data_IF_221389967541
#
_entry.id   IF_221389967541
#
_cell.length_a   1.000
_cell.length_b   1.000
_cell.length_c   1.000
_cell.angle_alpha   90.00
_cell.angle_beta   90.00
_cell.angle_gamma   90.00
#
_symmetry.space_group_name_H-M   'P 1'
#
loop_
_entity.id
_entity.type
_entity.pdbx_description
1 polymer ?
#
# COMPACT_ATOMS: atom_id res chain seq x y z
N UNK A 1 -17.58 21.82 -9.90
CA UNK A 1 -17.77 20.38 -9.42
C UNK A 1 -17.46 21.02 -7.74
N UNK A 2 -18.72 19.90 -7.30
CA UNK A 2 -18.58 20.27 -5.73
C UNK A 2 -19.13 19.14 -5.28
N UNK A 3 -17.92 18.35 -5.52
CA UNK A 3 -17.79 17.17 -4.77
C UNK A 3 -16.45 17.44 -3.53
N UNK A 4 -16.25 17.62 -2.46
CA UNK A 4 -14.86 17.76 -1.80
C UNK A 4 -14.50 17.61 -0.30
N UNK A 5 -15.70 17.56 0.28
CA UNK A 5 -15.92 17.36 1.71
C UNK A 5 -16.60 15.92 2.01
N UNK A 6 -17.58 16.14 1.70
CA UNK A 6 -18.96 15.43 2.18
C UNK A 6 -18.42 13.95 1.86
N UNK A 7 -17.85 13.81 0.45
CA UNK A 7 -18.42 12.60 0.22
C UNK A 7 -16.69 11.12 0.28
N UNK A 8 -15.20 12.02 0.77
CA UNK A 8 -14.40 11.88 1.65
C UNK A 8 -14.98 11.79 3.24
N UNK A 9 -15.77 12.62 3.81
CA UNK A 9 -16.13 12.23 5.05
C UNK A 9 -17.11 10.67 4.91
N UNK A 10 -17.85 10.82 4.52
CA UNK A 10 -18.49 9.85 4.14
C UNK A 10 -18.27 8.05 3.45
N UNK A 11 -17.14 8.30 3.05
CA UNK A 11 -16.18 7.31 2.50
C UNK A 11 -15.42 6.49 3.91
N UNK A 12 -14.98 7.63 4.58
CA UNK A 12 -14.29 7.22 5.77
C UNK A 12 -14.66 6.81 6.77
N UNK A 13 -15.79 7.42 7.41
CA UNK A 13 -16.99 6.64 8.03
C UNK A 13 -17.21 5.24 7.79
N UNK A 14 -17.51 5.69 6.11
CA UNK A 14 -18.24 3.79 5.71
C UNK A 14 -16.88 3.06 6.20
N UNK A 15 -15.64 3.15 5.66
CA UNK A 15 -14.64 2.17 6.48
C UNK A 15 -14.16 1.86 7.53
N UNK A 16 -14.84 3.29 8.42
CA UNK A 16 -14.57 3.38 9.47
C UNK A 16 -15.56 1.77 10.48
N UNK A 17 -16.88 1.81 9.75
CA UNK A 17 -17.97 1.58 10.19
C UNK A 17 -17.98 0.00 10.05
N UNK A 18 -17.29 -0.54 8.50
CA UNK A 18 -17.14 -2.00 7.63
C UNK A 18 -16.18 -2.38 8.86
N UNK A 19 -14.67 -1.86 9.07
CA UNK A 19 -13.63 -2.23 9.91
C UNK A 19 -14.27 -2.95 10.77
N UNK A 20 -14.86 -1.45 11.69
CA UNK A 20 -15.22 -2.35 13.04
C UNK A 20 -16.00 -3.24 12.91
N UNK A 21 -17.08 -3.46 12.43
CA UNK A 21 -18.04 -4.45 11.92
C UNK A 21 -17.39 -5.98 11.80
N UNK A 22 -16.28 -5.85 11.17
CA UNK A 22 -15.21 -6.93 10.62
C UNK A 22 -14.57 -7.17 11.77
N UNK A 23 -13.57 -6.30 12.75
CA UNK A 23 -13.04 -6.69 13.76
C UNK A 23 -13.84 -7.06 14.68
N UNK A 24 -15.25 -7.06 15.22
CA UNK A 24 -15.54 -7.38 16.24
C UNK A 24 -16.60 -9.10 15.70
N UNK A 25 -15.73 -9.13 14.28
CA UNK A 25 -16.36 -10.38 14.00
C UNK A 25 -15.35 -11.19 13.81
N UNK A 26 -14.35 -11.29 13.01
CA UNK A 26 -13.13 -11.79 12.98
C UNK A 26 -12.37 -11.10 14.12
N UNK A 27 -12.11 -12.74 14.84
CA UNK A 27 -10.93 -12.89 16.37
C UNK A 27 -9.34 -13.02 15.75
N UNK A 28 -9.69 -13.83 14.92
CA UNK A 28 -8.12 -14.46 14.99
C UNK A 28 -7.41 -13.50 13.81
N UNK A 29 -5.98 -13.43 14.38
CA UNK A 29 -5.23 -12.17 13.33
C UNK A 29 -5.16 -12.77 11.90
N UNK A 30 -5.26 -13.95 11.81
CA UNK A 30 -4.43 -14.48 10.78
C UNK A 30 -5.26 -14.25 9.58
N UNK A 31 -6.49 -14.43 10.05
CA UNK A 31 -8.12 -14.22 9.48
C UNK A 31 -7.93 -12.99 9.00
N UNK A 32 -8.05 -11.95 10.30
CA UNK A 32 -7.91 -10.38 9.79
C UNK A 32 -6.75 -10.53 8.52
N UNK A 33 -5.52 -10.31 8.85
CA UNK A 33 -4.71 -10.49 7.51
C UNK A 33 -5.06 -10.78 6.44
N UNK A 34 -5.22 -12.18 5.58
CA UNK A 34 -5.81 -12.68 5.03
C UNK A 34 -7.09 -11.62 4.33
N UNK A 35 -7.69 -11.15 5.55
CA UNK A 35 -9.54 -10.30 4.98
C UNK A 35 -8.60 -9.50 4.02
N UNK A 36 -7.62 -8.24 4.74
CA UNK A 36 -7.37 -7.03 4.48
C UNK A 36 -6.32 -7.59 2.49
N UNK A 37 -5.19 -8.87 2.87
CA UNK A 37 -4.90 -8.85 1.36
C UNK A 37 -5.85 -8.98 0.64
N UNK A 38 -6.85 -9.72 0.84
CA UNK A 38 -8.19 -10.43 -0.14
C UNK A 38 -8.76 -8.88 -0.61
N UNK A 39 -8.69 -7.65 0.04
CA UNK A 39 -9.35 -6.81 -0.01
C UNK A 39 -8.21 -6.09 -1.45
N UNK A 40 -6.73 -5.90 -1.24
CA UNK A 40 -5.94 -5.41 -1.88
C UNK A 40 -6.21 -6.20 -3.06
N UNK A 41 -5.94 -7.34 -3.50
CA UNK A 41 -5.84 -8.60 -4.65
C UNK A 41 -7.68 -8.24 -5.00
N UNK A 42 -8.73 -8.07 -4.73
CA UNK A 42 -9.64 -7.95 -5.19
C UNK A 42 -9.48 -6.33 -6.12
N UNK A 43 -9.10 -5.43 -5.44
CA UNK A 43 -8.95 -4.21 -6.11
C UNK A 43 -8.01 -4.11 -7.22
N UNK A 44 -6.74 -4.51 -6.95
CA UNK A 44 -5.75 -4.86 -8.26
C UNK A 44 -6.45 -5.43 -9.33
N UNK A 45 -7.75 -7.18 -9.14
CA UNK A 45 -8.02 -7.53 -10.48
C UNK A 45 -8.95 -6.61 -10.83
N UNK A 46 -9.95 -5.71 -10.17
CA UNK A 46 -10.97 -4.23 -10.48
C UNK A 46 -10.18 -3.64 -11.40
N UNK A 47 -9.02 -3.02 -10.56
CA UNK A 47 -7.74 -2.16 -11.56
C UNK A 47 -7.48 -2.73 -13.38
N UNK A 48 -7.37 -4.16 -12.95
CA UNK A 48 -6.88 -5.22 -13.97
C UNK A 48 -8.10 -4.84 -15.44
N UNK A 49 -8.81 -5.53 -14.61
CA UNK A 49 -10.26 -5.82 -15.34
C UNK A 49 -10.80 -4.87 -16.33
N UNK A 50 -10.85 -3.49 -15.27
CA UNK A 50 -11.28 -2.01 -15.75
C UNK A 50 -10.54 -1.10 -16.88
N UNK A 51 -9.42 -2.13 -16.81
CA UNK A 51 -8.59 -1.09 -17.81
C UNK A 51 -8.18 -0.24 -17.01
N UNK A 52 -7.72 -0.04 -15.87
CA UNK A 52 -7.21 1.11 -15.32
C UNK A 52 -5.54 1.23 -15.32
N UNK A 53 -5.30 0.30 -15.60
CA UNK A 53 -3.66 -0.15 -16.09
C UNK A 53 -3.43 0.04 -17.19
N UNK A 54 -2.12 0.82 -17.15
CA UNK A 54 -1.83 0.51 -19.30
C UNK A 54 -2.17 -1.13 -19.46
N UNK A 55 -1.76 -1.02 -20.71
CA UNK A 55 -1.82 -3.03 -21.33
C UNK A 55 -0.36 -3.10 -21.04
N UNK A 56 0.85 -2.18 -20.96
CA UNK A 56 1.80 -2.85 -20.07
C UNK A 56 2.42 -3.44 -18.79
N UNK A 57 1.68 -2.51 -18.19
CA UNK A 57 1.71 -2.97 -16.96
C UNK A 57 0.85 -4.41 -16.58
N UNK A 58 -0.49 -4.49 -17.29
CA UNK A 58 -1.01 -5.72 -17.63
C UNK A 58 -0.52 -6.97 -17.72
N UNK A 59 0.19 -6.46 -18.94
CA UNK A 59 1.47 -7.62 -19.61
C UNK A 59 2.24 -8.00 -18.41
N UNK A 60 3.01 -7.36 -18.23
CA UNK A 60 4.08 -7.63 -16.76
C UNK A 60 3.59 -8.40 -15.80
N UNK A 61 1.98 -8.41 -15.07
CA UNK A 61 1.26 -8.63 -13.92
C UNK A 61 1.01 -9.96 -14.82
N UNK A 62 0.83 -10.49 -15.61
CA UNK A 62 0.55 -11.78 -16.33
C UNK A 62 1.55 -12.59 -16.29
N UNK A 63 2.93 -12.31 -16.69
CA UNK A 63 3.93 -12.56 -16.69
C UNK A 63 5.01 -13.09 -15.38
N UNK A 64 4.69 -14.24 -15.76
CA UNK A 64 5.81 -15.17 -14.71
C UNK A 64 7.45 -14.56 -14.70
N UNK A 65 8.24 -14.74 -13.48
CA UNK A 65 9.46 -14.56 -13.33
C UNK A 65 9.83 -12.78 -14.05
N UNK A 66 9.22 -11.93 -13.51
CA UNK A 66 9.50 -10.55 -13.40
C UNK A 66 10.27 -10.30 -12.43
N UNK A 67 11.23 -8.89 -13.22
CA UNK A 67 12.15 -8.03 -12.53
C UNK A 67 11.67 -7.34 -11.64
N UNK A 68 12.18 -6.98 -10.38
CA UNK A 68 11.44 -5.99 -9.32
C UNK A 68 11.87 -4.27 -10.18
N UNK A 69 12.41 -3.94 -10.73
CA UNK A 69 12.76 -2.71 -11.61
C UNK A 69 11.83 -2.66 -12.85
N UNK A 70 11.32 -3.92 -13.36
CA UNK A 70 10.42 -3.68 -14.48
C UNK A 70 8.97 -3.47 -13.95
N UNK A 71 9.10 -3.43 -12.19
CA UNK A 71 7.26 -3.52 -11.59
C UNK A 71 6.97 -2.15 -11.45
N UNK A 72 8.22 -1.12 -11.08
CA UNK A 72 8.43 0.18 -10.72
C UNK A 72 7.16 0.98 -11.86
N UNK A 73 6.85 1.01 -13.37
CA UNK A 73 6.07 1.36 -13.51
C UNK A 73 4.92 1.34 -13.36
N UNK A 74 4.26 -0.32 -13.19
CA UNK A 74 2.78 -0.35 -12.76
C UNK A 74 2.78 0.03 -11.06
N UNK A 75 3.65 0.02 -10.48
CA UNK A 75 3.91 0.24 -9.14
C UNK A 75 2.96 2.01 -9.01
N UNK A 76 3.83 3.19 -9.45
CA UNK A 76 3.53 3.96 -10.07
C UNK A 76 2.23 4.47 -10.68
N UNK A 77 1.68 3.77 -11.52
CA UNK A 77 0.45 3.47 -12.16
C UNK A 77 -0.99 3.31 -11.30
N UNK A 78 -0.39 2.05 -10.40
CA UNK A 78 -1.45 2.40 -9.07
C UNK A 78 -1.60 3.24 -8.11
N UNK A 79 -0.07 3.86 -7.80
CA UNK A 79 -0.54 4.94 -6.67
C UNK A 79 -1.16 6.33 -7.20
N UNK A 80 -1.04 6.28 -8.85
CA UNK A 80 -1.74 7.41 -9.72
C UNK A 80 -2.97 7.25 -9.65
N UNK A 81 -3.14 6.16 -9.44
CA UNK A 81 -4.95 5.81 -9.43
C UNK A 81 -5.49 6.48 -7.88
N UNK A 82 -4.74 5.91 -7.20
CA UNK A 82 -5.03 6.29 -5.80
C UNK A 82 -5.35 8.03 -5.88
N UNK A 83 -4.09 8.89 -5.56
CA UNK A 83 -3.97 10.34 -5.87
C UNK A 83 -4.97 10.79 -7.34
N UNK A 84 -5.78 10.12 -8.29
CA UNK A 84 -6.01 10.75 -9.40
C UNK A 84 -7.82 10.30 -9.19
N UNK A 85 -8.19 9.63 -8.13
CA UNK A 85 -9.33 9.04 -7.80
C UNK A 85 -9.44 10.32 -6.23
N UNK A 86 -8.61 10.94 -6.28
CA UNK A 86 -8.68 12.14 -4.74
C UNK A 86 -8.96 10.75 -3.48
N UNK A 87 -8.35 9.51 -3.26
CA UNK A 87 -8.22 8.98 -2.65
C UNK A 87 -6.98 9.52 -1.32
N UNK A 88 -5.78 9.78 -1.96
CA UNK A 88 -4.71 10.46 -1.47
C UNK A 88 -4.54 11.98 -2.05
N UNK A 89 -3.94 12.70 -1.45
CA UNK A 89 -3.43 14.09 -1.77
C UNK A 89 -2.16 14.05 -2.73
N UNK A 90 -1.47 13.19 -2.08
CA UNK A 90 -0.18 12.46 -3.31
C UNK A 90 0.59 11.58 -2.28
N UNK A 91 1.43 10.95 -3.31
CA UNK A 91 2.40 9.93 -2.72
C UNK A 91 3.91 9.85 -2.58
N UNK A 92 4.71 9.46 -2.49
CA UNK A 92 6.12 9.37 -2.13
C UNK A 92 6.70 7.96 -1.99
N UNK A 93 7.63 7.49 -3.33
CA UNK A 93 7.93 6.32 -3.24
C UNK A 93 9.46 6.36 -3.15
N UNK A 94 10.43 5.51 -2.13
CA UNK A 94 11.80 5.78 -1.85
C UNK A 94 12.00 6.65 -0.58
N UNK A 95 12.86 6.59 -0.26
CA UNK A 95 13.68 7.34 1.29
C UNK A 95 13.23 9.02 0.97
N UNK A 96 13.21 10.21 2.03
CA UNK A 96 13.10 11.00 2.15
C UNK A 96 14.09 12.21 1.73
N UNK A 97 15.26 11.36 1.72
CA UNK A 97 16.08 11.92 1.70
C UNK A 97 16.75 11.69 0.16
N UNK A 98 15.97 10.94 -0.76
CA UNK A 98 16.44 11.15 -2.19
C UNK A 98 15.04 12.54 -2.53
N UNK A 99 16.48 13.52 -3.20
CA UNK A 99 16.39 14.87 -3.23
C UNK A 99 15.46 15.09 -4.59
N UNK A 100 15.20 13.32 -5.45
CA UNK A 100 14.07 13.61 -6.50
C UNK A 100 13.14 12.50 -5.80
N UNK A 101 11.60 13.16 -6.12
CA UNK A 101 10.79 12.60 -6.31
C UNK A 101 10.58 11.20 -7.27
N UNK A 102 11.57 10.97 -7.58
CA UNK A 102 11.70 9.80 -8.88
C UNK A 102 11.33 8.30 -8.32
N UNK A 103 10.29 7.74 -8.40
CA UNK A 103 10.26 6.71 -8.20
C UNK A 103 10.82 5.38 -8.66
N UNK A 104 12.03 6.34 -10.14
CA UNK A 104 12.98 5.46 -10.76
C UNK A 104 13.94 4.45 -10.06
N UNK A 105 14.73 5.11 -8.60
CA UNK A 105 15.17 4.31 -8.10
C UNK A 105 14.82 3.56 -6.79
N UNK A 106 13.59 3.37 -7.01
CA UNK A 106 13.01 2.20 -5.32
C UNK A 106 13.67 1.04 -5.22
N UNK A 107 14.01 0.36 -7.00
CA UNK A 107 14.63 -1.09 -7.21
C UNK A 107 15.69 -0.55 -7.88
N UNK A 108 17.41 -1.22 -7.94
CA UNK A 108 17.86 -0.86 -9.05
C UNK A 108 17.94 -2.37 -9.56
N UNK A 109 19.40 -2.87 -10.01
CA UNK A 109 19.88 -4.22 -10.35
C UNK A 109 20.19 -5.30 -9.62
N UNK A 110 20.57 -4.57 -8.35
CA UNK A 110 21.40 -5.26 -7.23
C UNK A 110 20.10 -5.47 -6.25
N UNK A 111 19.10 -4.76 -6.39
CA UNK A 111 17.85 -5.66 -5.62
C UNK A 111 17.24 -6.81 -6.22
N UNK A 112 17.53 -6.59 -8.26
CA UNK A 112 17.19 -7.97 -8.44
C UNK A 112 17.83 -9.16 -8.61
N UNK A 113 19.23 -8.73 -8.06
CA UNK A 113 20.11 -10.04 -7.97
C UNK A 113 20.24 -10.32 -6.39
N UNK A 114 20.01 -9.75 -5.83
CA UNK A 114 19.50 -9.93 -4.01
C UNK A 114 18.35 -11.13 -4.44
N UNK A 115 17.31 -10.81 -4.67
CA UNK A 115 16.03 -11.92 -4.94
C UNK A 115 16.82 -13.08 -5.27
N UNK A 116 16.95 -12.54 -6.79
CA UNK A 116 17.69 -13.98 -7.59
C UNK A 116 18.62 -14.62 -7.26
N UNK A 117 19.26 -14.42 -6.15
CA UNK A 117 20.01 -14.89 -5.33
C UNK A 117 19.80 -16.63 -5.22
N UNK A 118 21.11 -17.23 -5.45
CA UNK A 118 20.67 -19.02 -5.30
C UNK A 118 20.36 -19.36 -4.23
N UNK A 119 20.90 -18.47 -3.04
CA UNK A 119 21.21 -19.22 -1.92
C UNK A 119 19.14 -18.47 -1.09
N UNK A 120 18.81 -18.23 -1.84
CA UNK A 120 16.94 -17.70 -1.84
C UNK A 120 16.73 -16.98 -0.26
N UNK A 121 17.69 -16.56 0.66
CA UNK A 121 17.61 -15.64 1.78
C UNK A 121 17.35 -14.18 1.19
N UNK A 122 17.40 -13.48 0.00
CA UNK A 122 17.95 -12.08 -0.52
C UNK A 122 16.48 -11.36 -0.44
N UNK A 123 16.25 -10.41 0.42
CA UNK A 123 15.00 -10.03 0.38
C UNK A 123 15.29 -8.20 0.29
N UNK A 124 14.51 -7.29 -0.23
CA UNK A 124 14.42 -5.82 -0.25
C UNK A 124 13.79 -5.12 -0.15
N UNK A 125 13.87 -4.04 0.32
CA UNK A 125 12.72 -3.40 1.10
C UNK A 125 12.49 -2.25 0.44
N UNK A 126 10.94 -1.94 0.11
CA UNK A 126 10.19 -0.92 -0.59
C UNK A 126 9.79 0.36 0.77
N UNK A 127 10.47 0.96 0.24
CA UNK A 127 9.17 2.13 1.16
C UNK A 127 8.43 3.09 0.46
N UNK A 128 7.23 3.37 0.93
CA UNK A 128 5.86 4.14 0.16
C UNK A 128 5.47 5.10 1.37
N UNK A 129 4.97 6.52 1.01
CA UNK A 129 4.30 7.13 1.84
C UNK A 129 3.16 7.61 1.00
N UNK A 130 1.93 7.65 1.73
CA UNK A 130 0.91 8.19 1.49
C UNK A 130 0.22 9.27 2.15
N UNK A 131 0.00 10.18 1.45
CA UNK A 131 -0.55 11.96 1.69
C UNK A 131 -2.02 11.74 2.66
N UNK A 132 -2.67 12.12 3.10
CA UNK A 132 -3.67 12.42 3.45
C UNK A 132 -4.55 11.37 2.99
N UNK A 133 -4.52 10.09 3.21
CA UNK A 133 -5.56 9.03 2.80
C UNK A 133 -6.74 9.56 2.90
N UNK A 134 -8.10 9.01 2.00
CA UNK A 134 -9.48 9.51 2.63
C UNK A 134 -9.82 8.16 3.70
N UNK A 135 -9.17 7.34 4.14
CA UNK A 135 -9.42 6.46 5.10
C UNK A 135 -8.40 6.70 6.67
N UNK A 136 -7.98 7.86 6.44
CA UNK A 136 -6.98 8.15 7.80
C UNK A 136 -7.73 8.13 8.90
N UNK A 137 -8.85 8.95 9.29
CA UNK A 137 -9.24 8.93 10.27
C UNK A 137 -10.09 7.97 11.02
N UNK A 138 -11.10 6.72 9.75
CA UNK A 138 -11.47 5.80 10.46
C UNK A 138 -9.88 4.69 10.67
N UNK A 139 -8.91 4.71 10.24
CA UNK A 139 -7.61 4.17 10.64
C UNK A 139 -7.25 4.50 12.03
N UNK A 140 -7.16 5.57 12.09
CA UNK A 140 -6.92 6.61 13.33
C UNK A 140 -7.74 5.99 14.67
N UNK A 141 -9.43 5.97 14.20
CA UNK A 141 -10.22 5.44 14.93
C UNK A 141 -9.68 3.78 15.69
N UNK A 142 -9.30 2.78 15.12
CA UNK A 142 -9.15 1.37 15.01
C UNK A 142 -7.63 0.98 15.67
N UNK A 143 -7.23 1.62 15.58
CA UNK A 143 -5.24 1.66 15.86
C UNK A 143 -5.77 1.63 17.64
N UNK A 144 -5.10 0.28 18.10
CA UNK A 144 -4.76 0.07 19.43
C UNK A 144 -5.51 -1.44 19.32
N UNK A 145 -5.85 -2.32 18.23
CA UNK A 145 -6.25 -3.94 18.09
C UNK A 145 -5.07 -4.87 18.03
N UNK A 146 -3.95 -4.07 18.21
CA UNK A 146 -2.47 -5.33 18.15
C UNK A 146 -2.63 -5.59 16.38
N UNK A 147 -3.38 -5.03 15.34
CA UNK A 147 -3.46 -5.91 14.21
C UNK A 147 -3.10 -4.64 12.53
N UNK A 148 -2.78 -5.15 11.72
CA UNK A 148 -2.56 -4.14 10.79
C UNK A 148 -4.06 -4.58 10.52
N UNK A 149 -4.69 -4.21 10.70
CA UNK A 149 -6.45 -4.39 10.49
C UNK A 149 -7.39 -3.16 11.00
N UNK A 150 -6.81 -2.29 9.70
CA UNK A 150 -7.25 -0.78 9.82
C UNK A 150 -8.02 -0.51 8.02
N UNK A 151 -8.42 0.64 8.01
CA UNK A 151 -9.12 0.77 6.69
C UNK A 151 -7.88 1.18 6.02
N UNK A 152 -7.60 0.40 4.87
CA UNK A 152 -6.75 -0.02 4.01
C UNK A 152 -6.46 -0.71 2.56
N UNK A 153 -6.56 0.47 1.56
CA UNK A 153 -6.70 0.10 -0.17
C UNK A 153 -5.52 -0.38 -0.37
N UNK A 154 -4.28 1.02 0.22
CA UNK A 154 -3.10 1.10 -0.92
C UNK A 154 -2.01 0.11 -0.31
N UNK A 155 -1.58 -0.15 0.66
CA UNK A 155 -0.49 -1.50 0.96
C UNK A 155 -0.96 -2.48 0.60
N UNK A 156 -2.52 -3.19 0.96
CA UNK A 156 -2.88 -4.43 0.42
C UNK A 156 -2.58 -4.36 -0.87
N UNK A 157 -2.87 -3.64 -1.85
CA UNK A 157 -2.98 -3.57 -3.28
C UNK A 157 -1.55 -3.32 -4.05
N UNK A 158 -0.34 -2.89 -3.32
CA UNK A 158 0.40 -2.87 -3.59
C UNK A 158 1.49 -4.13 -3.05
N UNK A 159 0.73 -4.84 -2.17
CA UNK A 159 1.06 -6.04 -1.55
C UNK A 159 0.94 -7.43 -2.74
N UNK A 160 -0.57 -7.16 -3.21
CA UNK A 160 -0.84 -8.01 -4.21
C UNK A 160 0.08 -7.91 -5.85
N UNK A 161 0.28 -6.50 -5.97
CA UNK A 161 0.62 -6.40 -7.33
C UNK A 161 2.30 -7.50 -7.58
N UNK A 162 2.89 -6.92 -5.91
CA UNK A 162 4.18 -8.25 -6.33
C UNK A 162 3.99 -9.50 -5.77
N UNK A 163 2.91 -10.21 -5.19
CA UNK A 163 2.61 -11.28 -4.77
C UNK A 163 2.30 -12.06 -6.08
N UNK A 164 1.30 -10.80 -7.26
CA UNK A 164 0.99 -11.40 -8.68
C UNK A 164 2.25 -11.87 -9.54
N UNK A 165 3.18 -11.57 -9.20
CA UNK A 165 4.46 -11.64 -10.19
C UNK A 165 5.83 -13.07 -9.77
N UNK A 166 4.60 -13.43 -8.25
CA UNK A 166 5.51 -14.62 -7.45
C UNK A 166 6.24 -14.53 -6.32
N UNK A 167 6.09 -13.04 -6.14
CA UNK A 167 7.07 -12.65 -4.91
C UNK A 167 6.39 -13.23 -3.61
N UNK A 168 7.10 -13.20 -2.85
CA UNK A 168 6.47 -13.27 -1.02
C UNK A 168 6.22 -11.23 -0.39
N UNK A 169 5.45 -11.24 0.15
CA UNK A 169 5.83 -9.81 0.62
C UNK A 169 4.99 -9.78 1.76
N UNK A 170 5.86 -9.13 2.66
CA UNK A 170 5.59 -8.78 4.16
C UNK A 170 5.46 -7.17 4.10
N UNK A 171 4.80 -6.60 5.11
CA UNK A 171 4.45 -5.00 4.56
C UNK A 171 3.58 -4.18 6.15
N UNK A 172 4.50 -3.40 6.65
CA UNK A 172 4.24 -2.98 7.98
C UNK A 172 3.53 -0.96 7.68
N UNK A 173 2.85 -1.09 8.20
CA UNK A 173 2.12 0.32 8.02
C UNK A 173 2.07 1.34 9.32
N UNK A 174 2.62 2.09 9.20
CA UNK A 174 2.95 3.85 10.08
C UNK A 174 2.19 4.44 10.20
N UNK A 175 1.20 5.88 10.95
CA UNK A 175 1.33 6.80 10.97
C UNK A 175 2.44 7.90 11.46
N UNK A 176 2.30 8.66 10.60
CA UNK A 176 3.50 9.50 10.48
C UNK A 176 2.75 11.22 11.30
N UNK A 177 3.40 11.90 12.05
CA UNK A 177 3.09 13.18 12.02
C UNK A 177 4.38 14.26 11.91
N UNK A 178 4.42 15.07 10.87
CA UNK A 178 5.25 15.81 10.20
C UNK A 178 5.96 16.78 10.98
N UNK A 179 5.31 16.57 12.63
CA UNK A 179 5.49 17.75 13.72
C UNK A 179 5.70 16.99 14.29
N UNK A 180 6.84 16.91 15.51
CA UNK A 180 6.84 16.18 16.82
C UNK A 180 6.10 16.90 17.57
N UNK A 181 5.64 16.04 18.44
CA UNK A 181 4.77 16.81 19.57
C UNK A 181 4.86 15.94 21.06
N UNK A 182 5.10 16.69 21.50
CA UNK A 182 5.29 16.24 23.06
C UNK A 182 4.14 15.40 23.70
N UNK A 183 3.41 16.13 23.62
CA UNK A 183 1.58 15.37 24.09
C UNK A 183 1.03 14.74 22.97
N UNK A 184 1.07 13.00 23.14
CA UNK A 184 0.60 12.28 22.39
C UNK A 184 -0.59 12.56 22.05
N UNK A 185 -1.56 12.83 22.94
CA UNK A 185 -2.90 13.69 22.45
C UNK A 185 -3.32 14.85 21.29
N UNK A 186 -2.19 15.26 20.70
CA UNK A 186 -1.91 16.34 19.86
C UNK A 186 -1.70 15.50 18.75
N UNK A 187 -1.20 14.24 18.61
CA UNK A 187 -1.12 13.59 17.31
C UNK A 187 -1.50 14.07 16.46
N UNK A 188 -1.83 14.39 15.07
CA UNK A 188 -2.19 14.68 13.68
C UNK A 188 -1.27 14.34 13.07
N UNK A 189 -1.73 12.82 12.81
CA UNK A 189 -0.42 12.17 11.41
C UNK A 189 -1.27 12.72 10.21
N UNK A 190 -0.71 12.71 8.74
CA UNK A 190 -1.44 13.22 8.09
C UNK A 190 -1.29 12.65 6.98
N UNK A 191 0.28 11.21 7.20
CA UNK A 191 1.14 10.14 6.22
C UNK A 191 1.16 8.92 7.22
N UNK A 192 0.16 8.46 6.60
CA UNK A 192 0.47 6.20 6.46
C UNK A 192 1.67 6.29 5.17
N UNK A 193 2.84 5.78 6.15
CA UNK A 193 4.13 5.08 5.41
C UNK A 193 3.90 4.04 6.10
N UNK A 194 4.27 3.10 4.71
CA UNK A 194 4.76 1.47 4.48
C UNK A 194 5.62 1.15 4.02
N UNK A 195 6.52 0.16 4.65
CA UNK A 195 7.46 -0.46 4.48
C UNK A 195 7.24 -2.34 3.87
N UNK A 196 7.27 -2.10 2.68
CA UNK A 196 7.34 -3.55 2.24
C UNK A 196 9.00 -4.47 2.43
N UNK A 197 8.93 -5.52 2.72
CA UNK A 197 10.00 -6.88 2.75
C UNK A 197 9.25 -7.40 1.47
N UNK A 198 10.05 -7.73 0.09
CA UNK A 198 10.04 -8.52 -0.88
C UNK A 198 11.16 -9.59 -0.87
N UNK A 199 10.38 -10.82 -1.05
CA UNK A 199 11.62 -11.67 -0.84
C UNK A 199 10.89 -12.60 -2.14
N UNK A 200 11.86 -13.79 -2.97
CA UNK A 200 11.59 -14.69 -3.38
C UNK A 200 10.51 -15.31 -2.72
N UNK A 201 9.29 -15.75 -3.89
CA UNK A 201 8.24 -17.11 -3.03
C UNK A 201 9.29 -18.16 -3.46
N UNK A 202 9.70 -19.04 -2.40
CA UNK A 202 9.95 -20.55 -2.54
C UNK A 202 9.31 -21.29 -2.99
#
# INVERSE_FOLDING_TARGET
QKESVTDEYYFDLTCYALWKVASATIQDYAVRDKFVRSIGSRLLNEMVQREFLSKQSITLLNKNDNKLTDLIPCVIEVLDKFQSTAYCSSYRLGEKNDEERSGLKVFDELDDEEISSPNGAGSVNCLVSIFDPASLGGSLQITGEGSRFSPDFVGPTLAALFERVGAKVDFESYFVDPVYRPNPKDFFPNERFYQFTIARKS
#
